data_IF_891698237446
#
_entry.id   IF_891698237446
#
_cell.length_a   1.000
_cell.length_b   1.000
_cell.length_c   1.000
_cell.angle_alpha   90.00
_cell.angle_beta   90.00
_cell.angle_gamma   90.00
#
_symmetry.space_group_name_H-M   'P 1'
#
loop_
_entity.id
_entity.type
_entity.pdbx_description
1 polymer ?
#
# COMPACT_ATOMS: atom_id res chain seq x y z
N UNK A 1 -24.28 -29.76 76.27
CA UNK A 1 -22.58 -29.37 75.67
C UNK A 1 -23.09 -28.63 75.92
N UNK A 2 -22.93 -27.53 76.75
CA UNK A 2 -21.80 -26.84 77.36
C UNK A 2 -21.29 -25.43 76.57
N UNK A 3 -21.45 -24.35 76.72
CA UNK A 3 -21.26 -23.33 77.62
C UNK A 3 -20.26 -22.17 76.50
N UNK A 4 -20.59 -20.70 76.23
CA UNK A 4 -21.08 -20.08 77.45
C UNK A 4 -21.63 -18.76 76.38
N UNK A 5 -22.43 -17.69 76.81
CA UNK A 5 -22.46 -16.44 77.50
C UNK A 5 -21.80 -15.17 76.98
N UNK A 6 -22.59 -14.08 75.96
CA UNK A 6 -22.86 -13.18 76.82
C UNK A 6 -21.69 -11.94 77.08
N UNK A 7 -21.60 -10.87 76.81
CA UNK A 7 -22.54 -9.56 76.41
C UNK A 7 -21.72 -8.34 75.71
N UNK A 8 -23.00 -7.52 75.45
CA UNK A 8 -22.50 -5.97 75.05
C UNK A 8 -21.84 -4.88 75.76
N UNK A 9 -21.33 -4.43 75.14
CA UNK A 9 -21.90 -2.53 75.28
C UNK A 9 -20.57 -1.65 74.75
N UNK A 10 -20.61 -0.33 73.64
CA UNK A 10 -20.68 0.22 73.22
C UNK A 10 -19.65 1.63 74.03
N UNK A 11 -19.76 2.45 72.93
CA UNK A 11 -19.69 4.23 73.00
C UNK A 11 -18.05 4.89 73.56
N UNK A 12 -18.22 5.71 72.62
CA UNK A 12 -17.37 7.07 72.40
C UNK A 12 -15.98 6.95 72.23
N UNK A 13 -15.51 7.49 71.38
CA UNK A 13 -15.39 9.11 70.85
C UNK A 13 -14.68 9.98 71.43
N UNK A 14 -13.53 10.83 70.51
CA UNK A 14 -12.68 11.79 70.29
C UNK A 14 -12.12 12.07 69.45
N UNK A 15 -12.58 13.64 69.05
CA UNK A 15 -11.21 14.69 68.31
C UNK A 15 -10.15 14.46 68.70
N UNK A 16 -9.55 15.08 68.13
CA UNK A 16 -8.37 16.15 68.59
C UNK A 16 -7.18 16.83 67.41
N UNK A 17 -7.43 18.04 67.20
CA UNK A 17 -6.75 18.69 66.21
C UNK A 17 -5.12 18.87 66.50
N UNK A 18 -4.22 19.80 65.62
CA UNK A 18 -2.83 20.38 66.26
C UNK A 18 -2.08 20.81 65.04
N UNK A 19 -1.55 22.01 64.86
CA UNK A 19 -1.22 22.92 64.39
C UNK A 19 0.84 23.19 64.31
N UNK A 20 1.00 23.74 63.54
CA UNK A 20 2.21 24.54 63.06
C UNK A 20 3.97 23.97 63.69
N UNK A 21 4.63 24.68 62.57
CA UNK A 21 5.95 25.16 63.38
C UNK A 21 6.66 24.49 62.26
N UNK A 22 7.41 25.16 61.25
CA UNK A 22 7.87 26.53 60.41
C UNK A 22 9.74 27.12 61.45
N UNK A 23 10.55 26.81 60.85
CA UNK A 23 11.52 27.47 60.59
C UNK A 23 13.45 26.76 61.25
N UNK A 24 13.91 26.93 60.58
CA UNK A 24 15.52 27.52 60.63
C UNK A 24 16.72 26.44 60.76
N UNK A 25 17.28 26.15 59.85
CA UNK A 25 19.34 26.26 59.37
C UNK A 25 20.30 26.24 60.51
N UNK A 26 21.62 26.06 60.67
CA UNK A 26 22.10 26.17 59.28
C UNK A 26 23.20 24.95 59.84
N UNK A 27 24.41 24.63 58.39
CA UNK A 27 25.43 25.37 58.67
C UNK A 27 26.38 24.53 56.54
N UNK A 28 27.04 25.03 56.00
CA UNK A 28 28.12 25.55 55.59
C UNK A 28 29.25 25.42 55.84
N UNK A 29 30.11 24.90 55.52
CA UNK A 29 30.68 25.31 54.37
C UNK A 29 31.61 24.37 53.16
N UNK A 30 32.28 24.34 51.64
CA UNK A 30 32.64 25.78 51.31
C UNK A 30 33.03 25.75 49.63
N UNK A 31 32.78 26.81 49.33
CA UNK A 31 33.30 27.26 48.10
C UNK A 31 33.20 26.87 46.64
N UNK A 32 32.52 27.26 45.79
CA UNK A 32 33.00 28.69 44.89
C UNK A 32 33.89 28.55 43.53
N UNK A 33 34.36 28.68 42.83
CA UNK A 33 33.58 29.92 41.87
C UNK A 33 33.64 29.29 40.31
N UNK A 34 32.51 29.57 39.40
CA UNK A 34 32.77 30.73 38.34
C UNK A 34 32.45 29.96 37.17
N UNK A 35 31.49 30.57 36.06
CA UNK A 35 30.56 31.69 36.33
C UNK A 35 29.07 31.74 35.05
N UNK A 36 28.19 31.40 35.27
CA UNK A 36 27.12 31.73 34.73
C UNK A 36 26.71 33.19 34.58
N UNK A 37 25.80 34.03 33.24
CA UNK A 37 24.27 33.53 33.01
C UNK A 37 24.45 34.24 31.37
N UNK A 38 23.74 34.47 30.84
CA UNK A 38 21.80 34.25 31.28
C UNK A 38 21.15 34.54 29.96
N UNK A 39 19.83 33.51 30.47
CA UNK A 39 18.91 33.21 29.26
C UNK A 39 17.69 35.05 29.54
N UNK A 40 17.05 34.55 27.88
CA UNK A 40 15.31 34.59 27.95
C UNK A 40 15.51 35.85 26.53
N UNK A 41 13.58 35.65 26.10
CA UNK A 41 12.83 36.17 25.65
C UNK A 41 13.18 36.83 24.38
N UNK A 42 11.86 35.64 23.49
CA UNK A 42 10.23 36.62 22.72
C UNK A 42 10.85 37.80 22.26
N UNK A 43 10.87 38.08 21.15
CA UNK A 43 9.50 38.89 20.14
C UNK A 43 9.63 39.48 19.20
N UNK A 44 8.98 39.39 18.34
CA UNK A 44 8.81 40.00 16.72
C UNK A 44 9.51 40.26 15.64
N UNK A 45 9.57 39.75 14.87
CA UNK A 45 9.37 40.00 13.29
C UNK A 45 10.01 41.91 12.79
N UNK A 46 11.27 41.32 12.15
CA UNK A 46 11.50 42.43 11.52
C UNK A 46 11.54 42.35 9.88
N UNK A 47 10.76 43.68 8.72
CA UNK A 47 10.59 43.21 7.48
C UNK A 47 11.73 44.51 7.12
N UNK A 48 12.89 43.78 6.00
CA UNK A 48 14.18 45.08 6.11
C UNK A 48 13.70 44.46 4.26
N UNK A 49 13.31 45.60 3.54
CA UNK A 49 12.96 45.67 1.68
C UNK A 49 14.83 46.75 1.37
N UNK A 50 14.86 46.54 0.43
CA UNK A 50 15.79 46.98 -0.62
C UNK A 50 16.81 46.11 -0.82
N UNK A 51 17.57 46.21 -2.29
CA UNK A 51 17.58 46.55 -3.57
C UNK A 51 18.61 46.06 -4.82
N UNK A 52 18.21 45.47 -5.77
CA UNK A 52 18.93 45.53 -6.66
C UNK A 52 19.94 44.80 -6.48
N UNK A 53 20.63 43.87 -8.18
CA UNK A 53 21.42 43.35 -8.78
C UNK A 53 20.97 42.46 -9.77
N UNK A 54 20.95 42.88 -11.41
CA UNK A 54 20.69 42.35 -12.52
C UNK A 54 21.02 41.13 -12.79
N UNK A 55 20.24 40.38 -13.79
CA UNK A 55 20.48 39.00 -14.25
C UNK A 55 21.86 38.69 -15.43
N UNK A 56 22.21 37.64 -14.89
CA UNK A 56 23.65 37.38 -15.92
C UNK A 56 23.56 35.83 -16.55
N UNK A 57 22.52 35.81 -17.65
CA UNK A 57 22.11 34.49 -18.61
C UNK A 57 23.52 33.56 -18.33
N UNK A 58 23.23 32.22 -18.02
CA UNK A 58 24.21 31.17 -18.93
C UNK A 58 23.63 30.38 -19.07
N UNK A 59 24.47 30.35 -20.95
CA UNK A 59 23.64 29.26 -21.93
C UNK A 59 24.79 27.79 -21.67
N UNK A 60 23.83 27.08 -21.38
CA UNK A 60 24.26 25.21 -21.63
C UNK A 60 24.04 24.61 -22.49
N UNK A 61 25.25 24.43 -23.35
CA UNK A 61 25.18 23.34 -24.27
C UNK A 61 25.55 22.15 -24.20
N UNK A 62 25.16 20.76 -24.32
CA UNK A 62 25.56 20.25 -23.42
C UNK A 62 26.43 19.05 -24.32
N UNK A 63 27.46 18.91 -23.17
CA UNK A 63 28.89 18.33 -24.11
C UNK A 63 29.14 16.49 -24.01
N UNK A 64 28.88 16.28 -25.24
CA UNK A 64 28.97 14.91 -26.06
C UNK A 64 30.19 14.33 -25.24
N UNK A 65 30.42 12.92 -24.68
CA UNK A 65 31.53 11.98 -24.24
C UNK A 65 31.70 11.00 -25.79
N UNK A 66 33.33 11.11 -25.93
CA UNK A 66 33.87 10.38 -26.94
C UNK A 66 33.91 8.84 -26.70
N UNK A 67 34.40 7.71 -27.75
CA UNK A 67 34.32 6.42 -27.32
C UNK A 67 35.83 6.03 -27.42
N UNK A 68 36.40 4.97 -26.90
CA UNK A 68 37.46 4.55 -27.00
C UNK A 68 37.72 3.70 -28.10
N UNK A 69 39.22 3.84 -28.51
CA UNK A 69 40.26 3.41 -29.62
C UNK A 69 40.30 1.64 -29.74
N UNK A 70 40.39 1.12 -31.15
CA UNK A 70 40.98 -0.22 -31.59
C UNK A 70 41.83 -0.05 -32.82
N UNK A 71 42.89 -0.47 -32.34
CA UNK A 71 44.42 -0.13 -33.50
C UNK A 71 44.34 -0.74 -34.89
N UNK A 72 44.84 0.03 -35.90
CA UNK A 72 44.88 -0.40 -37.23
C UNK A 72 45.72 -1.75 -37.79
N UNK A 73 45.12 -2.27 -38.73
CA UNK A 73 46.28 -3.29 -39.84
C UNK A 73 45.70 -2.98 -41.32
N UNK A 74 46.79 -2.80 -42.03
CA UNK A 74 46.61 -1.72 -43.51
C UNK A 74 46.90 -3.42 -44.51
N UNK A 75 46.32 -3.62 -45.69
CA UNK A 75 46.49 -3.73 -46.90
C UNK A 75 46.73 -5.15 -47.47
N UNK A 76 46.46 -5.73 -48.42
CA UNK A 76 46.47 -4.96 -49.95
C UNK A 76 45.46 -5.50 -50.83
N UNK A 77 45.39 -4.79 -52.00
CA UNK A 77 45.06 -3.94 -53.29
C UNK A 77 44.71 -4.79 -54.43
N UNK A 78 43.46 -4.72 -55.09
CA UNK A 78 43.38 -5.26 -57.07
C UNK A 78 41.88 -4.82 -57.20
N UNK A 79 42.39 -4.26 -58.42
CA UNK A 79 41.55 -4.03 -59.58
C UNK A 79 41.30 -4.68 -60.68
N UNK A 80 40.37 -4.70 -61.29
CA UNK A 80 39.83 -3.09 -62.23
C UNK A 80 38.32 -3.55 -62.73
N UNK A 81 37.30 -2.28 -62.79
CA UNK A 81 37.26 -1.40 -63.77
C UNK A 81 36.20 -2.06 -65.00
N UNK A 82 35.50 -1.52 -65.28
CA UNK A 82 34.71 -0.81 -66.66
C UNK A 82 33.92 0.57 -66.60
N UNK A 83 33.98 0.93 -68.06
CA UNK A 83 33.51 2.40 -68.36
C UNK A 83 32.37 2.93 -68.57
N UNK A 84 32.00 4.15 -68.05
CA UNK A 84 31.55 4.91 -68.83
C UNK A 84 30.06 5.46 -70.11
N UNK A 85 29.63 6.51 -70.37
CA UNK A 85 28.71 6.88 -69.79
C UNK A 85 27.32 7.86 -70.46
N UNK A 86 26.44 8.12 -69.97
CA UNK A 86 26.32 9.61 -70.76
C UNK A 86 25.19 10.44 -69.85
N UNK A 87 25.22 11.94 -70.20
CA UNK A 87 24.70 12.85 -69.75
C UNK A 87 23.23 13.07 -70.28
N UNK A 88 21.89 13.41 -69.53
CA UNK A 88 21.16 15.03 -70.01
C UNK A 88 19.90 15.19 -69.26
N UNK A 89 19.49 16.10 -69.01
CA UNK A 89 18.12 16.68 -68.65
C UNK A 89 17.72 17.58 -67.58
N UNK A 90 17.91 18.52 -67.82
CA UNK A 90 17.43 19.52 -67.40
C UNK A 90 16.53 20.44 -67.16
N UNK A 91 15.43 20.19 -66.80
CA UNK A 91 13.84 20.99 -66.58
C UNK A 91 13.27 21.68 -65.15
N UNK A 92 13.15 22.64 -65.84
CA UNK A 92 12.80 24.33 -64.23
C UNK A 92 11.15 23.83 -64.45
N UNK A 93 10.21 23.96 -63.29
CA UNK A 93 9.51 24.73 -63.10
C UNK A 93 8.90 25.15 -61.47
N UNK A 94 8.56 26.26 -61.65
CA UNK A 94 7.69 26.71 -60.55
C UNK A 94 6.23 27.62 -61.29
N UNK A 95 5.64 28.25 -60.84
CA UNK A 95 4.77 27.55 -59.06
C UNK A 95 3.47 27.35 -59.40
N UNK A 96 3.25 26.82 -58.13
CA UNK A 96 1.57 27.66 -58.10
C UNK A 96 0.82 27.35 -56.53
N UNK A 97 0.94 28.20 -55.58
CA UNK A 97 -0.06 28.53 -54.94
C UNK A 97 -1.42 28.54 -54.98
N UNK A 98 -1.78 27.34 -54.28
CA UNK A 98 -3.29 27.19 -53.88
C UNK A 98 -3.62 26.59 -52.60
N UNK A 99 -4.26 27.53 -51.57
CA UNK A 99 -4.98 27.70 -50.58
C UNK A 99 -6.17 26.60 -51.04
N UNK A 100 -6.11 25.54 -50.05
CA UNK A 100 -7.67 25.24 -49.58
C UNK A 100 -7.56 24.51 -48.02
N UNK A 101 -8.31 25.11 -47.21
CA UNK A 101 -8.56 24.18 -46.07
C UNK A 101 -9.53 23.03 -46.03
N UNK A 102 -8.78 21.55 -45.41
CA UNK A 102 -9.74 21.12 -45.12
C UNK A 102 -9.71 20.91 -43.50
N UNK A 103 -10.38 21.30 -43.06
CA UNK A 103 -10.81 20.64 -41.53
C UNK A 103 -10.38 19.17 -41.74
N UNK A 104 -9.58 19.02 -40.29
CA UNK A 104 -9.57 17.28 -40.22
C UNK A 104 -10.56 16.95 -38.99
N UNK A 105 -12.02 16.57 -39.23
CA UNK A 105 -12.69 16.35 -38.49
C UNK A 105 -12.70 15.14 -38.18
N UNK A 106 -11.72 14.95 -37.11
CA UNK A 106 -12.27 13.59 -36.27
C UNK A 106 -13.38 13.66 -36.10
N UNK A 107 -13.75 12.54 -36.86
CA UNK A 107 -14.89 11.65 -36.02
C UNK A 107 -14.37 9.97 -35.09
N UNK A 108 -13.83 10.35 -33.90
CA UNK A 108 -13.71 9.33 -33.27
C UNK A 108 -15.27 8.50 -32.86
N UNK A 109 -15.59 7.54 -33.47
CA UNK A 109 -16.79 6.58 -33.00
C UNK A 109 -16.37 6.24 -31.55
N UNK A 110 -16.60 7.34 -30.69
CA UNK A 110 -16.86 6.29 -29.14
C UNK A 110 -18.35 5.61 -29.44
N UNK A 111 -18.22 4.48 -29.69
CA UNK A 111 -18.94 3.50 -29.35
C UNK A 111 -19.56 3.59 -27.56
N UNK A 112 -20.38 4.82 -26.95
CA UNK A 112 -21.30 5.18 -26.14
C UNK A 112 -21.44 3.77 -25.32
N UNK A 113 -21.09 2.58 -25.52
CA UNK A 113 -21.78 1.16 -24.44
C UNK A 113 -21.92 1.24 -23.25
N UNK A 114 -22.70 1.58 -22.39
CA UNK A 114 -22.66 1.64 -20.83
C UNK A 114 -22.75 0.12 -20.75
N UNK A 115 -21.62 -0.75 -20.58
CA UNK A 115 -21.45 -1.83 -19.81
C UNK A 115 -21.10 -2.14 -18.99
N UNK A 116 -22.68 -2.22 -17.77
CA UNK A 116 -22.61 -2.57 -16.61
C UNK A 116 -22.50 -4.00 -16.86
N UNK A 117 -21.53 -3.98 -17.07
CA UNK A 117 -20.88 -5.41 -16.33
C UNK A 117 -21.34 -5.47 -14.89
N UNK A 118 -22.46 -6.19 -14.53
CA UNK A 118 -22.53 -6.21 -12.65
C UNK A 118 -21.66 -7.29 -12.67
N UNK A 119 -20.64 -6.90 -11.44
CA UNK A 119 -19.36 -7.52 -11.15
C UNK A 119 -19.65 -7.80 -9.46
N UNK A 120 -19.66 -9.41 -9.45
CA UNK A 120 -19.97 -9.53 -8.04
C UNK A 120 -19.41 -9.53 -6.92
N UNK A 121 -20.46 -9.20 -6.36
CA UNK A 121 -19.84 -8.77 -4.96
C UNK A 121 -18.86 -9.52 -4.00
N UNK A 122 -17.85 -9.36 -3.93
CA UNK A 122 -17.34 -9.89 -2.63
C UNK A 122 -16.74 -10.48 -1.18
N UNK A 123 -17.64 -9.62 -1.03
CA UNK A 123 -17.71 -9.35 0.74
C UNK A 123 -18.70 -10.15 0.97
N UNK A 124 -18.87 -10.37 2.16
CA UNK A 124 -19.96 -11.19 2.51
C UNK A 124 -21.68 -10.91 2.80
N UNK A 125 -22.37 -11.49 2.89
CA UNK A 125 -23.70 -10.45 2.84
C UNK A 125 -24.08 -10.34 4.16
N UNK A 126 -23.09 -10.48 5.39
CA UNK A 126 -23.12 -10.50 7.06
C UNK A 126 -21.94 -10.80 7.49
N UNK A 127 -21.83 -10.28 8.52
CA UNK A 127 -20.67 -10.53 9.39
C UNK A 127 -20.93 -11.89 10.54
N UNK A 128 -21.75 -12.81 9.94
CA UNK A 128 -22.17 -13.78 10.34
C UNK A 128 -22.62 -13.89 12.25
N UNK A 129 -22.91 -14.60 13.14
CA UNK A 129 -23.47 -14.69 14.13
C UNK A 129 -22.76 -13.80 15.17
N UNK A 130 -21.51 -12.94 14.89
CA UNK A 130 -20.70 -12.02 15.32
C UNK A 130 -21.34 -10.51 14.72
N UNK A 131 -21.34 -9.55 15.50
CA UNK A 131 -21.27 -8.29 15.03
C UNK A 131 -20.81 -7.99 14.18
N UNK A 132 -20.95 -7.00 13.19
CA UNK A 132 -19.91 -6.34 12.65
C UNK A 132 -19.00 -5.28 14.00
N UNK A 133 -19.48 -4.50 14.39
CA UNK A 133 -18.79 -3.66 15.79
C UNK A 133 -17.87 -4.60 16.34
N UNK A 134 -18.32 -5.60 17.16
CA UNK A 134 -17.73 -6.42 17.43
C UNK A 134 -16.54 -6.82 17.13
N UNK A 135 -16.34 -7.60 15.35
CA UNK A 135 -15.37 -7.64 14.61
C UNK A 135 -14.64 -6.34 14.55
N UNK A 136 -15.24 -5.12 13.96
CA UNK A 136 -14.30 -4.24 13.82
C UNK A 136 -13.28 -3.44 15.18
N UNK A 137 -14.06 -3.97 16.39
CA UNK A 137 -13.84 -3.44 17.08
C UNK A 137 -12.30 -4.33 17.99
N UNK A 138 -12.07 -5.55 17.37
CA UNK A 138 -11.30 -6.72 17.59
C UNK A 138 -10.10 -6.72 16.36
N UNK A 139 -10.74 -6.66 15.60
CA UNK A 139 -9.54 -6.40 14.30
C UNK A 139 -9.15 -4.65 14.27
N UNK A 140 -9.26 -3.91 14.55
CA UNK A 140 -8.61 -2.56 14.70
C UNK A 140 -7.76 -2.37 15.90
N UNK A 141 -8.19 -3.04 17.21
CA UNK A 141 -7.02 -3.33 18.64
C UNK A 141 -5.94 -4.07 18.33
N UNK A 142 -6.11 -5.22 17.44
CA UNK A 142 -5.19 -6.08 16.95
C UNK A 142 -4.34 -5.41 15.90
N UNK A 143 -4.84 -4.90 15.10
CA UNK A 143 -4.01 -4.55 13.85
C UNK A 143 -3.02 -3.26 14.16
N UNK A 144 -3.51 -2.36 15.25
CA UNK A 144 -3.32 -1.52 15.97
C UNK A 144 -2.14 -1.71 16.79
N UNK A 145 -1.85 -2.72 17.37
CA UNK A 145 -1.18 -3.49 18.41
C UNK A 145 -0.33 -4.39 17.94
N UNK A 146 -0.07 -4.90 16.89
CA UNK A 146 0.94 -5.14 15.72
C UNK A 146 1.81 -3.96 15.21
N UNK A 147 0.80 -3.18 14.44
CA UNK A 147 1.28 -1.62 14.07
C UNK A 147 2.22 -0.73 15.01
N UNK A 148 1.94 -0.99 16.78
CA UNK A 148 2.83 -0.84 17.56
C UNK A 148 4.53 -1.28 17.72
N UNK A 149 4.25 -2.40 17.35
CA UNK A 149 5.66 -3.10 17.62
C UNK A 149 6.60 -2.34 16.24
N UNK A 150 6.09 -2.31 14.69
CA UNK A 150 7.00 -1.68 13.81
C UNK A 150 6.76 -0.46 14.13
N UNK A 151 6.26 0.64 14.65
CA UNK A 151 6.23 1.66 15.50
C UNK A 151 7.94 2.12 16.08
N UNK A 152 7.87 0.62 16.98
CA UNK A 152 8.57 0.81 17.83
C UNK A 152 9.83 0.59 16.80
N UNK A 153 9.80 -0.75 16.10
CA UNK A 153 11.10 -0.35 14.57
C UNK A 153 11.50 0.17 14.08
N UNK A 154 10.62 1.11 13.34
CA UNK A 154 10.83 2.22 12.07
C UNK A 154 12.61 2.87 12.25
N UNK A 155 12.48 3.23 13.40
CA UNK A 155 13.85 4.31 13.20
C UNK A 155 15.38 3.13 13.85
N UNK A 156 14.89 1.99 14.13
CA UNK A 156 16.02 1.25 14.85
C UNK A 156 16.91 1.06 13.43
N UNK A 157 18.36 0.70 13.71
CA UNK A 157 19.26 0.37 12.64
C UNK A 157 19.09 -0.85 12.12
N UNK A 158 19.22 -1.16 10.83
CA UNK A 158 18.98 -2.46 10.41
C UNK A 158 19.69 -3.13 10.04
N UNK A 159 20.76 -4.05 10.16
CA UNK A 159 21.22 -5.28 9.55
C UNK A 159 20.49 -5.84 7.83
N UNK A 160 20.64 -5.05 6.41
CA UNK A 160 19.90 -5.51 5.24
C UNK A 160 21.02 -6.84 4.80
N UNK A 161 21.17 -8.04 5.69
CA UNK A 161 21.59 -9.12 5.12
C UNK A 161 21.02 -9.84 4.74
N UNK A 162 21.15 -10.29 3.56
CA UNK A 162 20.66 -11.54 2.94
C UNK A 162 20.21 -12.71 3.57
N UNK A 163 19.15 -12.71 4.10
CA UNK A 163 18.60 -13.99 4.64
C UNK A 163 19.53 -14.79 5.32
N UNK A 164 20.12 -14.54 6.35
CA UNK A 164 20.62 -15.21 7.40
C UNK A 164 21.25 -14.52 8.76
N UNK A 165 20.56 -15.40 9.47
CA UNK A 165 20.29 -15.17 10.73
C UNK A 165 19.92 -13.79 11.71
N UNK A 166 19.25 -13.50 12.27
CA UNK A 166 18.90 -11.82 12.72
C UNK A 166 19.19 -10.91 11.77
N UNK A 167 17.76 -10.97 10.80
CA UNK A 167 17.34 -10.02 10.12
C UNK A 167 16.27 -8.77 11.23
N UNK A 168 16.58 -8.30 11.43
CA UNK A 168 15.55 -7.46 11.91
C UNK A 168 14.79 -6.98 11.67
N UNK A 169 13.80 -7.04 10.17
CA UNK A 169 12.87 -7.14 9.45
C UNK A 169 12.07 -8.15 9.75
N UNK A 170 12.53 -9.57 9.52
CA UNK A 170 12.22 -11.05 10.36
C UNK A 170 11.74 -10.82 11.30
N UNK A 171 12.42 -10.41 12.66
CA UNK A 171 12.66 -10.38 13.83
C UNK A 171 10.93 -9.40 14.10
N UNK A 172 11.05 -8.17 13.47
CA UNK A 172 9.79 -7.06 13.51
C UNK A 172 8.29 -7.83 12.83
N UNK A 173 8.83 -8.59 11.79
CA UNK A 173 7.16 -9.51 11.37
C UNK A 173 6.88 -10.51 12.17
N UNK A 174 7.70 -11.25 12.87
CA UNK A 174 7.23 -12.26 13.92
C UNK A 174 6.40 -11.87 14.78
N UNK A 175 7.33 -10.33 15.54
CA UNK A 175 7.13 -10.07 16.55
C UNK A 175 5.56 -9.43 16.70
N UNK A 176 5.41 -8.70 15.47
CA UNK A 176 3.86 -8.15 14.88
C UNK A 176 2.79 -8.97 14.86
N UNK A 177 3.46 -10.12 14.53
CA UNK A 177 2.11 -11.36 14.55
C UNK A 177 1.63 -11.43 15.50
N UNK A 178 2.75 -11.87 16.59
CA UNK A 178 2.35 -12.73 17.70
C UNK A 178 1.51 -11.86 18.82
N UNK A 179 2.15 -10.85 18.53
CA UNK A 179 1.47 -9.27 19.16
C UNK A 179 -0.12 -9.26 18.69
N UNK A 180 -0.62 -9.61 17.13
CA UNK A 180 -1.97 -9.55 16.45
C UNK A 180 -2.45 -10.56 17.28
N UNK A 181 -1.97 -12.46 16.79
CA UNK A 181 -2.52 -12.99 17.63
C UNK A 181 -2.74 -13.57 18.80
N UNK A 182 -2.38 -12.90 19.77
CA UNK A 182 -2.30 -12.72 20.80
C UNK A 182 -3.95 -12.12 21.46
N UNK A 183 -4.11 -10.76 20.51
CA UNK A 183 -5.72 -9.97 20.64
C UNK A 183 -6.92 -10.91 20.29
N UNK A 184 -6.47 -11.44 18.94
CA UNK A 184 -7.38 -12.57 18.50
C UNK A 184 -7.84 -13.34 19.01
N UNK A 185 -6.79 -14.06 19.53
CA UNK A 185 -7.05 -15.39 20.64
C UNK A 185 -7.78 -15.40 21.43
N UNK A 186 -7.27 -14.24 22.14
CA UNK A 186 -8.09 -13.65 23.61
C UNK A 186 -9.79 -13.57 23.76
N UNK A 187 -10.02 -12.58 22.61
CA UNK A 187 -11.21 -12.95 21.82
C UNK A 187 -12.06 -13.80 21.30
N UNK A 188 -11.14 -14.50 20.04
CA UNK A 188 -11.93 -15.67 19.39
C UNK A 188 -11.00 -16.75 19.05
N UNK A 189 -11.02 -18.23 20.63
CA UNK A 189 -10.00 -18.83 20.66
C UNK A 189 -9.94 -19.85 19.75
N UNK A 190 -11.46 -19.97 19.05
CA UNK A 190 -11.78 -20.96 18.05
C UNK A 190 -11.44 -20.68 16.81
N UNK A 191 -11.47 -19.55 16.72
CA UNK A 191 -11.53 -19.05 15.16
C UNK A 191 -10.47 -19.23 13.83
N UNK A 192 -10.07 -20.35 13.27
CA UNK A 192 -9.13 -20.18 12.18
C UNK A 192 -8.13 -18.49 11.76
N UNK A 193 -7.29 -19.11 11.58
CA UNK A 193 -6.18 -17.58 11.30
C UNK A 193 -4.64 -18.47 10.25
N UNK A 194 -4.68 -17.81 9.37
CA UNK A 194 -3.75 -17.60 8.30
C UNK A 194 -3.15 -16.77 8.52
N UNK A 195 -1.48 -16.34 8.89
CA UNK A 195 -0.52 -15.54 8.82
C UNK A 195 0.17 -15.97 8.10
N UNK A 196 1.17 -15.04 7.62
CA UNK A 196 2.11 -14.99 6.41
C UNK A 196 3.69 -15.78 7.34
N UNK A 197 3.88 -15.53 8.82
CA UNK A 197 5.12 -15.80 9.06
C UNK A 197 4.64 -17.35 10.10
N UNK A 198 3.18 -17.36 10.67
CA UNK A 198 2.74 -18.51 11.14
C UNK A 198 2.09 -19.77 10.25
N UNK A 199 1.54 -18.97 9.49
CA UNK A 199 0.91 -20.23 8.86
C UNK A 199 -0.04 -20.46 9.08
N UNK A 200 -1.04 -21.44 8.71
CA UNK A 200 -2.22 -21.92 9.37
C UNK A 200 -2.85 -22.74 10.63
N UNK A 201 -3.16 -21.92 11.57
CA UNK A 201 -3.64 -22.32 12.76
C UNK A 201 -5.10 -21.61 13.39
N UNK A 202 -5.33 -22.68 14.38
CA UNK A 202 -6.63 -22.58 14.98
C UNK A 202 -7.71 -23.47 14.25
N UNK A 203 -8.58 -23.67 14.57
CA UNK A 203 -10.06 -24.83 14.45
C UNK A 203 -10.25 -24.44 12.77
N UNK A 204 -10.06 -25.84 12.18
CA UNK A 204 -10.41 -25.78 10.56
C UNK A 204 -11.38 -25.65 10.49
N UNK A 205 -12.65 -26.30 11.62
CA UNK A 205 -13.97 -26.24 11.35
C UNK A 205 -14.74 -25.13 11.92
N UNK A 206 -14.07 -23.23 11.95
CA UNK A 206 -14.55 -22.44 12.58
C UNK A 206 -15.38 -21.72 10.91
N UNK A 207 -16.15 -21.00 11.33
CA UNK A 207 -16.51 -20.35 10.11
C UNK A 207 -16.02 -18.71 9.83
N UNK A 208 -15.15 -18.83 10.32
CA UNK A 208 -14.40 -17.62 10.34
C UNK A 208 -12.95 -17.82 9.97
N UNK A 209 -12.09 -16.71 9.15
CA UNK A 209 -10.67 -17.51 8.78
C UNK A 209 -10.29 -15.76 9.28
N UNK A 210 -9.27 -15.26 10.19
CA UNK A 210 -8.37 -14.30 9.90
C UNK A 210 -6.78 -14.48 9.01
N UNK A 211 -7.02 -13.69 8.07
CA UNK A 211 -5.87 -13.69 7.03
C UNK A 211 -5.25 -12.11 7.41
N UNK A 212 -3.74 -12.52 7.97
CA UNK A 212 -2.94 -11.69 8.61
C UNK A 212 -1.73 -11.32 7.92
N UNK A 213 -1.36 -10.06 7.77
CA UNK A 213 -0.10 -9.68 6.95
C UNK A 213 0.28 -8.98 8.01
N UNK A 214 1.85 -9.32 8.59
CA UNK A 214 2.08 -8.16 10.05
C UNK A 214 3.29 -7.34 9.27
N UNK A 215 2.75 -6.83 7.94
CA UNK A 215 4.31 -6.00 7.58
C UNK A 215 4.05 -6.39 6.16
N UNK A 216 3.10 -6.07 5.21
CA UNK A 216 3.10 -5.80 4.24
C UNK A 216 4.21 -4.81 3.58
N UNK A 217 4.70 -5.19 2.51
CA UNK A 217 5.80 -4.02 2.32
C UNK A 217 7.26 -3.99 2.85
N UNK A 218 7.35 -5.53 3.60
CA UNK A 218 8.71 -5.47 3.90
C UNK A 218 9.43 -4.89 3.50
N UNK A 219 10.03 -5.22 2.41
CA UNK A 219 11.33 -4.34 1.72
C UNK A 219 11.09 -3.06 2.00
N UNK A 220 10.00 -2.37 1.93
CA UNK A 220 9.81 -0.81 2.12
C UNK A 220 10.28 -0.45 3.33
N UNK A 221 9.68 -1.28 4.46
CA UNK A 221 10.40 -0.93 5.41
C UNK A 221 11.79 -1.48 6.42
N UNK A 222 12.60 -1.94 5.21
CA UNK A 222 13.96 -2.61 5.63
C UNK A 222 14.87 -1.36 4.51
N UNK A 223 13.98 -0.40 3.98
CA UNK A 223 14.56 0.62 2.74
C UNK A 223 13.86 1.44 3.43
N UNK A 224 13.43 1.70 4.41
CA UNK A 224 12.48 2.99 5.32
C UNK A 224 11.88 3.84 4.50
N UNK A 225 11.38 3.32 3.16
CA UNK A 225 10.35 3.77 2.00
C UNK A 225 8.88 3.95 3.02
N UNK A 226 8.25 5.05 2.54
CA UNK A 226 6.79 5.22 3.18
C UNK A 226 5.88 4.77 2.50
N UNK A 227 5.79 3.54 2.50
CA UNK A 227 4.82 2.44 1.60
C UNK A 227 4.60 1.18 2.45
N UNK A 228 4.52 0.69 3.57
CA UNK A 228 4.09 -0.46 4.28
C UNK A 228 3.13 -0.43 5.14
N UNK A 229 2.11 -1.45 6.08
CA UNK A 229 1.12 -1.67 6.90
C UNK A 229 1.38 -2.91 6.92
N UNK A 230 0.70 -3.22 8.25
CA UNK A 230 -0.26 -4.40 8.71
C UNK A 230 -1.36 -4.22 8.36
N UNK A 231 -1.49 -5.69 7.48
CA UNK A 231 -3.03 -5.65 6.73
C UNK A 231 -3.59 -7.28 7.88
N UNK A 232 -5.19 -7.09 8.23
CA UNK A 232 -5.84 -7.61 8.90
C UNK A 232 -7.18 -7.89 7.97
N UNK A 233 -7.63 -8.94 7.66
CA UNK A 233 -8.90 -9.58 7.25
C UNK A 233 -9.71 -10.62 7.76
N UNK A 234 -10.53 -10.44 8.11
CA UNK A 234 -11.50 -11.69 8.44
C UNK A 234 -13.03 -12.66 7.52
N UNK A 235 -12.55 -13.10 6.84
CA UNK A 235 -13.62 -13.85 6.20
C UNK A 235 -14.63 -14.61 7.13
N UNK A 236 -15.43 -14.50 6.77
CA UNK A 236 -16.55 -15.64 7.08
C UNK A 236 -17.20 -16.23 5.81
N UNK A 237 -17.05 -17.68 6.39
CA UNK A 237 -17.27 -18.40 5.15
C UNK A 237 -16.62 -18.36 3.79
N UNK A 238 -15.95 -17.69 3.93
CA UNK A 238 -14.82 -17.75 2.36
C UNK A 238 -14.68 -16.20 2.18
N UNK A 239 -15.88 -15.39 2.73
CA UNK A 239 -15.71 -13.78 2.07
C UNK A 239 -15.72 -13.17 2.84
N UNK A 240 -14.93 -11.94 2.52
CA UNK A 240 -14.88 -10.80 3.33
C UNK A 240 -15.70 -10.37 4.38
N UNK A 241 -15.41 -10.13 5.77
CA UNK A 241 -16.44 -9.55 6.62
C UNK A 241 -15.98 -8.19 7.06
N UNK A 242 -14.92 -8.47 7.58
CA UNK A 242 -14.38 -7.70 8.53
C UNK A 242 -13.00 -7.05 7.92
N UNK A 243 -12.34 -5.54 8.07
CA UNK A 243 -10.80 -5.52 7.58
C UNK A 243 -10.47 -4.66 7.91
N UNK A 244 -9.13 -4.32 8.50
CA UNK A 244 -8.36 -2.99 9.03
C UNK A 244 -6.93 -3.07 8.55
N UNK A 245 -6.32 -1.77 7.87
CA UNK A 245 -5.06 -2.02 7.12
C UNK A 245 -4.61 -0.64 7.99
N UNK A 246 -3.64 -0.97 8.90
CA UNK A 246 -2.78 0.41 9.40
C UNK A 246 -1.64 0.83 8.63
N UNK A 247 -1.98 1.74 7.37
CA UNK A 247 -0.37 2.23 6.64
C UNK A 247 0.73 3.17 7.63
N UNK A 248 1.77 2.97 7.44
CA UNK A 248 2.72 3.96 7.49
C UNK A 248 3.28 5.04 6.43
N UNK A 249 2.83 6.02 6.98
CA UNK A 249 3.50 7.35 6.20
C UNK A 249 4.44 8.37 6.67
N UNK A 250 5.23 9.21 5.88
CA UNK A 250 6.13 9.62 6.48
C UNK A 250 7.52 9.17 6.03
N UNK A 251 8.61 9.13 6.94
CA UNK A 251 9.77 8.63 6.81
C UNK A 251 10.99 8.77 7.78
N UNK A 252 11.97 8.60 7.89
CA UNK A 252 12.87 8.26 8.65
C UNK A 252 12.90 9.93 10.19
N UNK A 253 12.57 9.30 10.98
CA UNK A 253 12.56 10.28 11.98
C UNK A 253 10.90 11.04 12.50
N UNK A 254 9.93 10.76 11.26
CA UNK A 254 9.05 11.68 11.08
C UNK A 254 7.74 10.64 10.71
N UNK A 255 8.04 9.39 11.23
CA UNK A 255 6.66 8.48 10.99
C UNK A 255 5.23 8.92 11.52
N UNK A 256 4.10 8.59 10.61
CA UNK A 256 2.82 8.70 11.70
C UNK A 256 2.09 7.11 10.61
N UNK A 257 1.02 6.89 11.41
CA UNK A 257 0.19 6.17 10.77
C UNK A 257 -1.28 6.62 10.14
N UNK A 258 -2.17 5.94 9.01
CA UNK A 258 -3.08 6.29 8.73
C UNK A 258 -4.14 4.73 9.03
N UNK A 259 -5.17 4.36 9.54
CA UNK A 259 -6.02 3.27 9.59
C UNK A 259 -7.66 3.32 9.03
N UNK A 260 -7.57 2.27 8.00
CA UNK A 260 -8.35 2.28 7.11
C UNK A 260 -9.25 0.80 7.45
N UNK A 261 -10.37 1.10 7.41
CA UNK A 261 -11.26 -0.26 8.64
C UNK A 261 -12.49 -0.25 7.49
N UNK A 262 -13.38 -1.13 7.55
CA UNK A 262 -14.09 -1.70 6.77
C UNK A 262 -14.92 -2.81 7.49
N UNK A 263 -16.36 -2.79 7.12
CA UNK A 263 -17.34 -4.27 7.48
C UNK A 263 -18.02 -4.42 6.42
N UNK A 264 -18.76 -5.77 5.76
CA UNK A 264 -19.66 -6.19 4.75
C UNK A 264 -20.80 -5.12 5.08
N UNK A 265 -20.85 -4.57 3.98
CA UNK A 265 -22.23 -3.55 4.16
C UNK A 265 -22.32 -2.24 5.01
N UNK A 266 -21.52 -2.07 6.07
CA UNK A 266 -21.12 -0.92 6.50
C UNK A 266 -20.43 0.74 6.07
N UNK A 267 -19.56 0.30 4.41
CA UNK A 267 -18.94 1.29 4.10
C UNK A 267 -17.25 1.02 4.70
N UNK A 268 -16.57 1.87 3.81
CA UNK A 268 -15.05 2.29 4.02
C UNK A 268 -14.91 3.40 5.06
N UNK A 269 -13.77 3.47 6.27
CA UNK A 269 -13.64 4.81 6.64
C UNK A 269 -11.80 4.45 6.63
N UNK A 270 -11.13 6.06 6.99
CA UNK A 270 -9.98 6.24 7.14
C UNK A 270 -9.87 7.55 8.20
N UNK A 271 -9.14 6.63 9.43
CA UNK A 271 -9.26 7.53 10.63
C UNK A 271 -10.75 7.61 10.94
N UNK A 272 -11.81 7.19 11.11
CA UNK A 272 -12.83 7.24 11.39
C UNK A 272 -13.64 8.10 10.09
N UNK A 273 -13.05 8.77 9.38
CA UNK A 273 -14.07 9.17 8.04
C UNK A 273 -13.95 8.41 6.92
N UNK A 274 -15.67 8.56 6.41
CA UNK A 274 -16.28 8.02 5.51
C UNK A 274 -15.19 7.98 4.03
N UNK A 275 -14.56 6.88 3.28
CA UNK A 275 -14.05 7.48 2.06
C UNK A 275 -14.94 6.50 1.33
N UNK A 276 -14.02 6.92 -0.16
CA UNK A 276 -15.33 6.74 -1.36
C UNK A 276 -13.95 6.92 -2.65
N UNK A 277 -13.95 5.66 -3.58
CA UNK A 277 -13.41 5.67 -4.72
C UNK A 277 -13.35 6.67 -5.76
N UNK A 278 -12.39 6.99 -6.73
CA UNK A 278 -12.66 8.28 -7.48
C UNK A 278 -13.26 7.88 -8.52
N UNK A 279 -14.01 9.39 -8.95
CA UNK A 279 -15.40 8.94 -10.21
C UNK A 279 -14.62 9.43 -11.20
N UNK A 280 -13.38 9.73 -11.19
CA UNK A 280 -12.91 9.91 -12.70
C UNK A 280 -12.92 8.33 -14.11
N UNK A 281 -13.59 8.37 -14.81
CA UNK A 281 -14.31 8.27 -16.16
C UNK A 281 -13.43 7.64 -17.28
N UNK A 282 -11.80 8.24 -17.24
CA UNK A 282 -11.21 8.20 -18.10
C UNK A 282 -10.00 7.78 -17.88
N UNK A 283 -9.03 6.67 -18.36
CA UNK A 283 -8.23 5.92 -18.30
C UNK A 283 -6.89 7.00 -18.71
N UNK A 284 -7.00 8.44 -19.52
CA UNK A 284 -6.15 9.00 -20.01
C UNK A 284 -6.12 10.38 -18.80
N UNK A 285 -7.13 10.57 -17.85
CA UNK A 285 -7.31 11.17 -16.26
C UNK A 285 -6.60 10.31 -15.32
N UNK A 286 -6.61 9.14 -15.16
CA UNK A 286 -6.33 8.05 -14.39
C UNK A 286 -4.78 8.13 -13.71
N UNK A 287 -4.34 7.84 -12.78
CA UNK A 287 -3.27 7.47 -11.79
C UNK A 287 -3.29 6.11 -11.45
N UNK A 288 -2.92 5.36 -11.79
CA UNK A 288 -2.80 4.04 -11.45
C UNK A 288 -1.76 3.46 -10.50
N UNK A 289 -2.30 2.47 -9.64
CA UNK A 289 -0.79 1.77 -9.28
C UNK A 289 -0.84 0.05 -9.57
N UNK A 290 0.50 -0.68 -9.55
CA UNK A 290 0.40 -1.78 -9.68
C UNK A 290 1.36 -2.54 -8.91
N UNK A 291 1.88 -3.90 -8.46
CA UNK A 291 2.96 -4.43 -8.26
C UNK A 291 3.35 -5.76 -9.29
N UNK A 292 4.70 -6.09 -8.51
CA UNK A 292 5.46 -7.13 -9.75
C UNK A 292 5.63 -7.61 -8.31
N UNK A 293 5.71 -9.53 -8.74
CA UNK A 293 6.22 -10.42 -8.11
C UNK A 293 7.36 -10.79 -8.57
N UNK A 294 8.17 -11.35 -7.38
CA UNK A 294 9.92 -11.37 -7.14
C UNK A 294 10.09 -12.45 -8.32
N UNK A 295 9.25 -13.39 -8.98
CA UNK A 295 9.67 -14.31 -9.92
C UNK A 295 9.64 -13.30 -11.19
N UNK A 296 10.69 -13.51 -11.96
CA UNK A 296 10.86 -12.58 -13.51
C UNK A 296 10.82 -13.92 -14.25
N UNK A 297 9.59 -14.28 -14.34
CA UNK A 297 8.70 -14.89 -15.26
C UNK A 297 7.88 -14.60 -16.10
N UNK A 298 7.06 -15.33 -17.01
CA UNK A 298 6.12 -15.14 -17.74
C UNK A 298 4.84 -14.07 -17.64
N UNK A 299 4.54 -14.16 -16.24
CA UNK A 299 3.66 -13.16 -15.81
C UNK A 299 4.46 -12.22 -15.48
N UNK A 300 5.19 -12.22 -14.88
CA UNK A 300 6.45 -10.71 -15.03
C UNK A 300 6.78 -9.90 -16.05
N UNK A 301 7.09 -10.61 -16.76
CA UNK A 301 7.09 -10.52 -18.30
C UNK A 301 5.67 -9.80 -18.68
N UNK A 302 4.91 -10.20 -18.68
CA UNK A 302 3.07 -10.05 -19.07
C UNK A 302 2.74 -8.47 -18.19
N UNK A 303 2.98 -8.23 -17.20
CA UNK A 303 3.00 -7.08 -16.03
C UNK A 303 3.47 -5.96 -16.79
N UNK A 304 5.31 -6.66 -16.72
CA UNK A 304 5.72 -5.60 -17.44
C UNK A 304 5.31 -4.51 -18.53
N UNK A 305 4.58 -5.49 -19.51
CA UNK A 305 4.17 -4.81 -21.09
C UNK A 305 2.63 -4.25 -20.66
N UNK A 306 2.22 -4.39 -19.19
CA UNK A 306 0.61 -3.76 -19.09
C UNK A 306 1.28 -2.47 -17.93
N UNK A 307 2.05 -2.61 -17.65
CA UNK A 307 2.53 -1.40 -17.13
C UNK A 307 3.11 -0.34 -18.05
N UNK A 308 3.78 -0.77 -19.01
CA UNK A 308 4.48 0.42 -20.10
C UNK A 308 2.95 0.83 -20.82
N UNK A 309 2.15 -0.56 -21.34
CA UNK A 309 1.05 0.23 -21.76
C UNK A 309 0.26 0.94 -21.19
N UNK A 310 0.07 0.94 -20.06
CA UNK A 310 -0.78 1.78 -19.09
C UNK A 310 -0.05 3.43 -18.43
N UNK A 311 1.54 3.24 -18.75
CA UNK A 311 1.91 4.38 -18.70
C UNK A 311 1.70 5.42 -19.91
N UNK A 312 1.44 4.88 -21.03
CA UNK A 312 1.67 5.76 -22.40
C UNK A 312 0.29 5.72 -22.55
N UNK A 313 -0.84 5.49 -21.84
CA UNK A 313 -2.42 5.81 -22.05
C UNK A 313 -2.57 6.82 -20.54
N UNK A 314 -1.95 7.06 -19.86
CA UNK A 314 -2.71 7.63 -18.48
C UNK A 314 -1.80 8.70 -18.13
N UNK A 315 -2.22 9.20 -16.71
CA UNK A 315 -1.04 10.07 -15.98
C UNK A 315 0.07 9.21 -15.43
N UNK A 316 -0.09 8.25 -15.40
CA UNK A 316 1.21 7.09 -15.25
C UNK A 316 1.20 6.36 -14.31
N UNK A 317 1.43 5.08 -14.24
CA UNK A 317 1.84 3.94 -13.09
C UNK A 317 2.24 4.38 -11.88
N UNK A 318 2.29 3.90 -10.53
CA UNK A 318 3.08 3.70 -9.22
C UNK A 318 2.93 2.39 -9.26
N UNK A 319 4.70 2.40 -8.37
CA UNK A 319 5.05 0.91 -7.91
C UNK A 319 5.34 1.02 -6.77
N UNK A 320 4.29 0.72 -6.03
CA UNK A 320 4.47 1.19 -4.84
C UNK A 320 5.24 0.23 -3.45
N UNK A 321 5.02 -1.01 -3.79
CA UNK A 321 5.66 -1.84 -3.10
C UNK A 321 4.92 -2.52 -1.83
N UNK A 322 3.44 -1.94 -1.88
CA UNK A 322 2.65 -3.07 -0.49
C UNK A 322 1.14 -3.22 -0.97
N UNK A 323 0.41 -4.06 -1.23
CA UNK A 323 -0.80 -4.28 -1.79
C UNK A 323 -1.49 -3.89 -1.01
N UNK A 324 -1.85 -4.23 -0.05
CA UNK A 324 -2.97 -3.36 0.75
C UNK A 324 -2.67 -2.35 1.02
N UNK A 325 -1.85 -1.52 0.62
CA UNK A 325 -1.64 -0.21 0.88
C UNK A 325 -2.23 0.62 -0.06
N UNK A 326 -1.55 -0.15 -1.15
CA UNK A 326 -2.02 0.02 -2.71
C UNK A 326 -3.67 -0.12 -2.75
N UNK A 327 -4.37 -0.80 -2.32
CA UNK A 327 -5.60 -1.35 -2.65
C UNK A 327 -6.86 -0.02 -1.90
N UNK A 328 -6.01 -0.16 -0.31
CA UNK A 328 -6.43 1.47 0.32
C UNK A 328 -6.29 2.61 -0.30
N UNK A 329 -5.64 3.01 -1.47
CA UNK A 329 -5.17 4.25 -1.83
C UNK A 329 -5.97 4.55 -3.17
N UNK A 330 -6.99 2.96 -3.80
CA UNK A 330 -8.01 3.37 -4.20
C UNK A 330 -9.39 3.26 -3.87
N UNK A 331 -9.27 2.31 -2.37
CA UNK A 331 -10.25 3.13 -1.76
C UNK A 331 -10.53 4.28 -1.12
N UNK A 332 -9.22 5.01 -1.07
CA UNK A 332 -9.56 6.37 -0.79
C UNK A 332 -9.83 7.26 -1.75
N UNK A 333 -9.48 6.97 -2.86
CA UNK A 333 -9.77 7.54 -4.66
C UNK A 333 -8.87 8.67 -4.65
N UNK A 334 -8.03 8.13 -4.31
CA UNK A 334 -6.08 9.03 -4.85
C UNK A 334 -5.48 8.21 -5.92
N UNK A 335 -5.86 7.07 -6.50
CA UNK A 335 -5.46 6.38 -7.46
C UNK A 335 -6.54 5.88 -7.92
N UNK A 336 -7.25 5.08 -9.32
CA UNK A 336 -8.55 4.56 -10.02
C UNK A 336 -7.92 3.17 -9.85
N UNK A 337 -7.19 2.64 -9.94
CA UNK A 337 -7.15 0.94 -9.85
C UNK A 337 -5.62 0.65 -9.56
N UNK A 338 -5.72 -0.59 -9.09
CA UNK A 338 -4.27 -1.37 -8.78
C UNK A 338 -4.88 -3.22 -9.57
N UNK A 339 -3.85 -3.51 -9.87
CA UNK A 339 -3.52 -4.87 -10.28
C UNK A 339 -2.39 -5.77 -9.91
N UNK A 340 -2.33 -6.94 -9.80
CA UNK A 340 -1.06 -7.61 -9.09
C UNK A 340 -1.41 -9.05 -9.59
N UNK A 341 -0.48 -9.86 -10.15
CA UNK A 341 -0.11 -11.41 -9.99
C UNK A 341 0.30 -11.73 -9.07
N UNK A 342 0.15 -13.10 -8.48
CA UNK A 342 0.25 -14.10 -7.67
C UNK A 342 0.69 -13.50 -6.01
N UNK A 343 -0.38 -12.79 -5.23
CA UNK A 343 -0.38 -12.49 -4.61
C UNK A 343 -1.20 -13.26 -3.31
N UNK A 344 -1.12 -13.20 -2.25
CA UNK A 344 -1.49 -14.43 -1.09
C UNK A 344 -3.02 -13.55 -0.55
N UNK A 345 -3.43 -14.60 0.18
CA UNK A 345 -4.76 -13.98 0.83
C UNK A 345 -4.84 -13.16 1.90
N UNK A 346 -3.80 -13.02 2.83
CA UNK A 346 -3.35 -12.12 3.45
C UNK A 346 -2.75 -10.58 3.32
N UNK A 347 -2.32 -10.93 1.76
CA UNK A 347 -2.17 -9.60 1.56
C UNK A 347 -3.53 -8.59 0.84
N UNK A 348 -4.25 -9.72 0.26
CA UNK A 348 -5.86 -8.91 -0.68
C UNK A 348 -7.08 -9.17 0.47
N UNK A 349 -7.29 -9.87 1.92
CA UNK A 349 -8.40 -9.79 2.50
C UNK A 349 -8.84 -8.97 2.64
N UNK A 350 -8.45 -7.95 3.27
CA UNK A 350 -8.46 -6.39 3.52
C UNK A 350 -8.71 -5.62 2.65
N UNK A 351 -7.68 -5.25 1.61
CA UNK A 351 -7.77 -4.28 0.73
C UNK A 351 -8.76 -4.68 0.02
N UNK A 352 -9.47 -5.77 -0.46
CA UNK A 352 -10.63 -5.65 -1.57
C UNK A 352 -12.06 -5.51 -0.92
N UNK A 353 -11.95 -5.93 0.35
CA UNK A 353 -13.27 -5.53 1.23
C UNK A 353 -13.49 -3.92 1.59
N UNK A 354 -12.46 -3.59 1.59
CA UNK A 354 -12.22 -1.61 1.96
C UNK A 354 -12.17 -1.20 0.71
N UNK A 355 -11.62 -2.08 -0.34
CA UNK A 355 -12.55 -1.06 -1.80
C UNK A 355 -13.74 -1.21 -2.35
N UNK A 356 -13.93 -2.39 -2.18
CA UNK A 356 -15.83 -2.55 -2.50
C UNK A 356 -16.64 -1.80 -1.41
N UNK A 357 -16.49 -2.21 -0.20
CA UNK A 357 -16.97 -0.81 0.95
C UNK A 357 -16.65 0.59 0.31
N UNK A 358 -15.84 1.17 0.09
CA UNK A 358 -15.69 2.32 -1.01
C UNK A 358 -16.84 2.65 -1.87
N UNK A 359 -17.18 1.90 -2.64
CA UNK A 359 -18.08 1.87 -3.64
C UNK A 359 -17.12 1.16 -4.95
N UNK A 360 -16.27 0.72 -4.91
CA UNK A 360 -15.19 -0.06 -6.29
C UNK A 360 -15.72 -1.11 -6.62
N UNK A 361 -14.29 -1.87 -7.26
CA UNK A 361 -15.09 -3.34 -8.00
C UNK A 361 -13.54 -4.00 -8.22
N UNK A 362 -14.23 -5.38 -7.53
CA UNK A 362 -13.09 -6.70 -7.89
C UNK A 362 -13.03 -7.48 -8.48
N UNK A 363 -12.37 -7.75 -9.00
CA UNK A 363 -12.26 -9.14 -10.17
C UNK A 363 -11.02 -10.28 -10.01
N UNK A 364 -10.77 -10.88 -10.89
CA UNK A 364 -9.83 -11.37 -11.09
C UNK A 364 -9.49 -10.83 -12.86
N UNK A 365 -7.99 -11.02 -13.14
CA UNK A 365 -7.10 -10.02 -13.90
C UNK A 365 -7.86 -10.44 -15.27
N UNK A 366 -7.87 -11.89 -15.19
CA UNK A 366 -9.29 -12.18 -17.01
C UNK A 366 -10.62 -11.64 -16.66
N UNK A 367 -10.91 -11.09 -15.74
CA UNK A 367 -12.31 -10.54 -15.67
C UNK A 367 -13.39 -11.49 -14.75
N UNK A 368 -13.04 -12.53 -14.45
CA UNK A 368 -13.56 -13.53 -13.55
C UNK A 368 -14.41 -13.43 -12.39
N UNK A 369 -14.76 -14.06 -12.00
CA UNK A 369 -14.95 -13.94 -10.32
C UNK A 369 -13.99 -14.02 -9.26
N UNK A 370 -13.86 -12.86 -8.53
CA UNK A 370 -12.63 -13.07 -7.37
C UNK A 370 -13.10 -13.43 -5.93
N UNK A 371 -12.26 -14.31 -5.39
CA UNK A 371 -12.56 -15.16 -3.84
C UNK A 371 -10.96 -14.27 -3.52
N UNK A 372 -10.93 -14.44 -2.71
CA UNK A 372 -9.75 -14.00 -1.71
C UNK A 372 -8.51 -15.27 -1.61
N UNK A 373 -8.67 -16.49 -1.88
CA UNK A 373 -7.88 -17.32 -2.56
C UNK A 373 -7.21 -17.07 -3.79
N UNK A 374 -7.88 -16.66 -4.62
CA UNK A 374 -6.92 -16.47 -6.28
C UNK A 374 -5.98 -15.88 -6.06
N UNK A 375 -5.35 -16.46 -7.06
CA UNK A 375 -3.46 -15.73 -7.41
C UNK A 375 -4.05 -14.36 -8.31
N UNK A 376 -4.81 -13.63 -8.61
CA UNK A 376 -4.81 -12.50 -9.53
C UNK A 376 -5.71 -11.40 -8.95
N UNK A 377 -5.38 -10.09 -8.83
CA UNK A 377 -6.72 -8.99 -8.54
C UNK A 377 -6.38 -8.28 -9.63
N UNK A 378 -7.94 -7.44 -9.98
CA UNK A 378 -7.73 -5.85 -10.22
C UNK A 378 -9.09 -5.56 -9.45
N UNK A 379 -8.81 -4.52 -8.63
CA UNK A 379 -9.41 -3.60 -8.16
C UNK A 379 -9.20 -1.74 -8.68
N UNK A 380 -10.77 -1.70 -8.64
CA UNK A 380 -10.54 0.22 -9.54
C UNK A 380 -11.75 0.73 -8.24
N UNK A 381 -12.08 1.88 -9.05
CA UNK A 381 -12.76 2.82 -8.95
C UNK A 381 -14.48 2.42 -9.53
N UNK A 382 -14.81 1.26 -10.35
CA UNK A 382 -15.22 0.84 -11.00
C UNK A 382 -16.06 1.05 -12.55
N UNK A 383 -15.70 2.42 -12.58
CA UNK A 383 -16.23 3.17 -13.80
C UNK A 383 -15.31 2.91 -14.78
N UNK A 384 -13.68 2.06 -14.17
CA UNK A 384 -13.02 2.60 -15.31
C UNK A 384 -12.59 0.82 -15.43
N UNK A 385 -13.39 0.00 -14.61
CA UNK A 385 -12.95 -1.41 -14.72
C UNK A 385 -13.11 -2.22 -15.87
N UNK A 386 -14.04 -1.93 -16.44
CA UNK A 386 -14.26 -2.42 -18.20
C UNK A 386 -13.32 -2.52 -19.21
N UNK A 387 -13.06 -1.17 -18.74
CA UNK A 387 -11.86 -0.87 -19.55
C UNK A 387 -10.84 -1.18 -19.34
N UNK A 388 -10.12 -1.11 -17.96
CA UNK A 388 -9.24 -1.63 -17.98
C UNK A 388 -9.07 -3.24 -18.07
N UNK A 389 -9.84 -4.35 -17.81
CA UNK A 389 -10.15 -5.26 -18.55
C UNK A 389 -9.96 -5.21 -20.11
N UNK A 390 -10.08 -4.38 -20.89
CA UNK A 390 -10.03 -4.87 -22.40
C UNK A 390 -8.46 -4.82 -22.63
N UNK A 391 -7.53 -4.90 -21.93
CA UNK A 391 -6.00 -4.63 -21.84
C UNK A 391 -5.40 -5.80 -21.32
N UNK A 392 -6.03 -6.11 -19.68
CA UNK A 392 -5.42 -6.93 -18.57
C UNK A 392 -6.34 -8.12 -19.22
N UNK A 393 -7.20 -8.03 -19.14
CA UNK A 393 -8.56 -9.67 -19.51
C UNK A 393 -7.15 -10.64 -20.85
N UNK A 394 -7.47 -9.81 -22.01
CA UNK A 394 -6.46 -10.90 -22.61
C UNK A 394 -4.89 -11.44 -22.20
N UNK A 395 -4.46 -10.23 -21.96
CA UNK A 395 -2.88 -10.56 -21.56
C UNK A 395 -2.82 -11.71 -20.13
N UNK A 396 -3.96 -11.47 -19.26
CA UNK A 396 -3.75 -12.74 -18.49
C UNK A 396 -4.29 -14.14 -19.00
N UNK A 397 -5.60 -13.70 -20.12
CA UNK A 397 -5.65 -15.37 -20.62
C UNK A 397 -4.67 -16.02 -21.54
N UNK A 398 -3.95 -14.48 -22.03
CA UNK A 398 -2.85 -15.91 -22.55
C UNK A 398 -1.52 -16.58 -21.76
N UNK A 399 -1.71 -15.82 -20.53
CA UNK A 399 -0.69 -16.57 -19.65
C UNK A 399 -1.42 -17.66 -19.40
N UNK A 400 -2.59 -17.86 -18.90
CA UNK A 400 -3.27 -19.17 -18.82
C UNK A 400 -3.15 -20.44 -19.83
N UNK A 401 -2.98 -20.11 -21.17
CA UNK A 401 -3.00 -20.67 -22.32
C UNK A 401 -1.38 -21.33 -22.39
N UNK A 402 -0.20 -20.75 -21.50
CA UNK A 402 0.94 -20.95 -21.24
C UNK A 402 1.03 -22.00 -20.39
N UNK A 403 0.20 -22.28 -19.77
CA UNK A 403 0.17 -23.34 -18.08
C UNK A 403 1.01 -22.60 -16.99
N UNK A 404 0.83 -20.89 -16.42
CA UNK A 404 0.96 -20.72 -15.50
C UNK A 404 0.09 -20.78 -14.46
N UNK A 405 0.34 -21.02 -13.25
CA UNK A 405 -0.53 -21.72 -12.27
C UNK A 405 -1.54 -20.45 -11.95
N UNK A 406 -2.66 -20.37 -12.29
CA UNK A 406 -3.53 -19.31 -11.64
C UNK A 406 -4.75 -20.27 -10.56
N UNK A 407 -4.44 -21.36 -10.34
CA UNK A 407 -5.60 -22.19 -9.54
C UNK A 407 -5.22 -21.30 -8.14
N UNK A 408 -6.40 -21.50 -6.84
CA UNK A 408 -6.59 -21.18 -5.84
C UNK A 408 -4.84 -21.28 -4.91
N UNK A 409 -4.75 -20.22 -4.64
CA UNK A 409 -3.11 -20.49 -4.05
C UNK A 409 -3.49 -21.48 -2.71
N UNK A 410 -4.34 -21.83 -1.64
CA UNK A 410 -4.43 -21.99 -0.83
C UNK A 410 -5.87 -22.17 -0.47
N UNK A 411 -6.66 -23.17 -0.04
CA UNK A 411 -8.31 -23.24 0.17
C UNK A 411 -7.53 -24.41 1.41
N UNK A 412 -8.04 -23.57 2.59
CA UNK A 412 -7.97 -24.84 3.99
C UNK A 412 -9.26 -26.20 3.55
N UNK A 413 -8.73 -27.29 3.64
CA UNK A 413 -9.41 -28.15 3.83
C UNK A 413 -10.72 -28.66 4.21
N UNK A 414 -11.08 -28.18 5.83
CA UNK A 414 -12.26 -28.09 6.46
C UNK A 414 -12.89 -26.30 6.68
N UNK A 415 -12.15 -25.60 5.78
CA UNK A 415 -12.70 -24.50 5.71
C UNK A 415 -14.02 -24.54 4.98
N UNK A 416 -15.03 -23.76 5.69
CA UNK A 416 -16.38 -23.70 4.81
C UNK A 416 -16.25 -22.49 4.00
N UNK A 417 -16.77 -22.73 2.97
CA UNK A 417 -16.67 -21.42 1.84
C UNK A 417 -17.68 -21.49 0.91
N UNK A 418 -18.67 -20.22 0.38
CA UNK A 418 -19.48 -20.05 -0.23
C UNK A 418 -19.18 -19.23 -1.56
N UNK A 419 -18.21 -19.64 -1.54
CA UNK A 419 -17.46 -19.01 -3.16
C UNK A 419 -17.77 -19.39 -3.99
#
# INVERSE_FOLDING_TARGET
MAQSSIKRSEAAGDKLDLRKQDRLRPQKQKTETQGNPQTSKMGRCIVLSSSTLNPSRFSCKPTLILPFERPRFSLPSSLPANSQPLKFGFCRTRPSTFSCGRAFSTKAVLSETPNQRHYFKVGAESTGPIPSDQLLDVIETAAKTGAQVIMDAVNKPRNITYKGLTDLVTDTDKMSEAAILDVVRKNFQDHLILGEEGGLIGDSSSDYLWCIDPLDGTTNFAHCYPSFAVSIGVLYKGKPAAATVVEFVGGPKCWNTRTFTGAAGKGAFCNGEKIHVSQTDKVERSLLVTGFGYEHDDAWATNIELFKEFTDISRGVRRLGAAAVDMCHVALGIVEAYWEYRLKPWDMAAGVLIVEEAGGTVSCMDGGKFCVFDRSVLVSNGVLHAKLLERIGPATEKLKGKEIDFSLWYKPENYLTEL
#
